data_IF_769394678499
#
_entry.id   IF_769394678499
#
_cell.length_a   1.000
_cell.length_b   1.000
_cell.length_c   1.000
_cell.angle_alpha   90.00
_cell.angle_beta   90.00
_cell.angle_gamma   90.00
#
_symmetry.space_group_name_H-M   'P 1'
#
loop_
_entity.id
_entity.type
_entity.pdbx_description
1 polymer ?
#
# COMPACT_ATOMS: atom_id res chain seq x y z
N UNK A 1 22.89 -14.28 -37.50
CA UNK A 1 22.97 -15.07 -36.21
C UNK A 1 22.38 -14.46 -35.05
N UNK A 2 21.29 -14.50 -34.66
CA UNK A 2 20.49 -13.87 -33.23
C UNK A 2 21.11 -14.22 -32.34
N UNK A 3 21.75 -13.80 -31.38
CA UNK A 3 21.90 -13.87 -30.34
C UNK A 3 20.66 -13.26 -29.45
N UNK A 4 20.01 -14.12 -28.81
CA UNK A 4 19.05 -13.52 -27.66
C UNK A 4 19.88 -13.97 -26.41
N UNK A 5 19.89 -12.92 -25.61
CA UNK A 5 20.28 -12.59 -24.44
C UNK A 5 19.56 -14.38 -23.51
N UNK A 6 20.11 -14.35 -22.67
CA UNK A 6 19.60 -15.41 -21.54
C UNK A 6 18.69 -14.64 -20.89
N UNK A 7 17.28 -14.71 -20.91
CA UNK A 7 16.32 -14.25 -20.00
C UNK A 7 16.94 -15.66 -18.36
N UNK A 8 17.33 -14.88 -17.41
CA UNK A 8 17.62 -15.19 -16.24
C UNK A 8 15.96 -15.37 -15.47
N UNK A 9 15.10 -15.81 -15.85
CA UNK A 9 13.97 -16.25 -15.00
C UNK A 9 14.62 -16.13 -13.70
N UNK A 10 15.00 -15.39 -12.77
CA UNK A 10 15.29 -15.83 -11.24
C UNK A 10 14.25 -16.24 -10.83
N UNK A 11 13.99 -17.31 -10.04
CA UNK A 11 12.69 -18.12 -9.82
C UNK A 11 12.83 -18.01 -8.63
N UNK A 12 13.28 -16.98 -7.40
CA UNK A 12 13.39 -16.76 -6.06
C UNK A 12 13.48 -15.53 -5.84
N UNK A 13 12.66 -14.38 -6.53
CA UNK A 13 12.67 -13.14 -5.74
C UNK A 13 10.91 -13.72 -5.60
N UNK A 14 10.26 -13.93 -3.94
CA UNK A 14 9.32 -14.38 -3.60
C UNK A 14 9.17 -13.05 -3.33
N UNK A 15 7.55 -12.33 -4.03
CA UNK A 15 7.73 -10.71 -3.48
C UNK A 15 7.56 -10.39 -2.11
N UNK A 16 8.42 -9.61 -1.77
CA UNK A 16 8.64 -9.30 -0.16
C UNK A 16 7.15 -8.72 0.84
N UNK A 17 6.24 -8.29 -0.51
CA UNK A 17 4.86 -7.74 -0.06
C UNK A 17 3.54 -7.82 -0.84
N UNK A 18 2.88 -8.34 -0.28
CA UNK A 18 1.46 -8.29 -1.59
C UNK A 18 0.34 -7.61 -0.76
N UNK A 19 -0.59 -7.31 -1.54
CA UNK A 19 -1.72 -6.16 -1.50
C UNK A 19 -2.86 -7.32 -1.30
N UNK A 20 -3.41 -7.75 0.04
CA UNK A 20 -4.31 -8.45 0.23
C UNK A 20 -5.91 -7.91 -0.73
N UNK A 21 -6.39 -8.54 -1.51
CA UNK A 21 -7.02 -8.09 -2.41
C UNK A 21 -8.39 -7.99 -1.51
N UNK A 22 -8.95 -8.67 -0.68
CA UNK A 22 -10.12 -8.78 0.01
C UNK A 22 -10.13 -7.48 0.98
N UNK A 23 -9.00 -7.02 1.35
CA UNK A 23 -8.45 -5.55 2.48
C UNK A 23 -7.95 -5.05 0.99
N UNK A 24 -8.92 -3.82 0.44
CA UNK A 24 -7.98 -2.90 -0.53
C UNK A 24 -8.59 -1.69 -0.76
N UNK A 25 -9.24 -1.39 -0.13
CA UNK A 25 -10.40 -0.44 0.17
C UNK A 25 -10.38 1.18 -0.56
N UNK A 26 -8.82 1.19 -0.41
CA UNK A 26 -7.96 2.05 -1.47
C UNK A 26 -7.82 1.57 -3.04
N UNK A 27 -7.95 0.56 -3.51
CA UNK A 27 -7.58 0.12 -4.38
C UNK A 27 -6.21 0.23 -4.85
N UNK A 28 -5.51 -0.08 -4.42
CA UNK A 28 -4.23 -0.51 -4.49
C UNK A 28 -3.90 -1.13 -5.70
N UNK A 29 -3.36 -0.96 -6.87
CA UNK A 29 -3.67 -1.51 -8.25
C UNK A 29 -2.09 -1.46 -8.61
N UNK A 30 -0.92 -1.25 -7.93
CA UNK A 30 0.60 -1.61 -8.21
C UNK A 30 0.94 -1.73 -6.42
N UNK A 31 2.19 -2.63 -6.27
CA UNK A 31 3.07 -2.55 -5.23
C UNK A 31 4.33 -2.89 -5.72
N UNK A 32 5.29 -1.72 -5.60
CA UNK A 32 7.09 -2.29 -5.74
C UNK A 32 7.64 -2.35 -4.55
N UNK A 33 8.65 -3.12 -4.39
CA UNK A 33 9.42 -2.87 -2.97
C UNK A 33 11.07 -3.33 -3.40
N UNK A 34 11.69 -2.46 -2.62
CA UNK A 34 13.05 -2.22 -2.85
C UNK A 34 13.62 -2.61 -1.35
N UNK A 35 14.45 -3.86 -1.59
CA UNK A 35 15.30 -4.47 -0.13
C UNK A 35 17.21 -3.66 -0.24
N UNK A 36 16.84 -3.06 1.04
CA UNK A 36 18.59 -2.71 1.37
C UNK A 36 18.74 -3.73 2.42
N UNK A 37 19.55 -5.12 2.45
CA UNK A 37 19.82 -5.69 3.37
C UNK A 37 21.03 -5.32 4.37
N UNK A 38 21.97 -4.01 3.50
CA UNK A 38 22.87 -3.73 4.33
C UNK A 38 22.65 -2.49 5.82
N UNK A 39 21.48 -2.07 5.30
CA UNK A 39 20.71 -0.93 6.13
C UNK A 39 19.30 -1.41 7.31
N UNK A 40 19.23 -3.15 6.77
CA UNK A 40 17.61 -3.59 6.99
C UNK A 40 16.56 -2.38 6.66
N UNK A 41 16.53 -2.25 5.49
CA UNK A 41 15.25 -1.47 5.12
C UNK A 41 14.36 -1.83 4.28
N UNK A 42 13.12 -1.75 4.12
CA UNK A 42 12.74 -2.32 3.13
C UNK A 42 11.74 -0.83 2.42
N UNK A 43 11.67 -0.60 1.39
CA UNK A 43 10.87 0.49 0.82
C UNK A 43 10.11 -0.34 -0.16
N UNK A 44 9.05 0.51 0.02
CA UNK A 44 7.48 -0.10 -0.68
C UNK A 44 7.09 1.13 -1.54
N UNK A 45 6.23 0.99 -2.67
CA UNK A 45 6.26 1.95 -2.85
C UNK A 45 4.80 1.48 -3.52
N UNK A 46 3.34 2.28 -3.47
CA UNK A 46 1.93 1.69 -3.84
C UNK A 46 1.62 2.81 -4.61
N UNK A 47 0.62 2.58 -5.50
CA UNK A 47 -0.08 3.23 -6.29
C UNK A 47 -1.57 3.05 -6.62
N UNK A 48 -2.33 4.10 -6.26
CA UNK A 48 -3.83 4.08 -5.90
C UNK A 48 -4.59 5.23 -7.07
N UNK A 49 -5.33 5.19 -7.45
CA UNK A 49 -5.99 5.94 -7.97
C UNK A 49 -7.25 6.87 -7.29
N UNK A 50 -7.36 6.12 -6.19
CA UNK A 50 -8.63 6.69 -5.15
C UNK A 50 -7.38 7.60 -4.12
N UNK A 51 -6.55 7.97 -4.09
CA UNK A 51 -5.72 8.10 -2.98
C UNK A 51 -5.22 9.59 -3.22
N UNK A 52 -5.64 10.59 -2.75
CA UNK A 52 -6.32 12.09 -2.94
C UNK A 52 -5.83 13.32 -2.12
N UNK A 53 -5.55 12.89 -0.75
CA UNK A 53 -5.32 13.54 0.61
C UNK A 53 -3.70 13.58 0.90
N UNK A 54 -3.55 14.57 1.64
CA UNK A 54 -2.00 14.60 2.40
C UNK A 54 -1.81 13.56 3.73
N UNK A 55 -3.00 13.36 3.89
CA UNK A 55 -2.92 12.54 4.95
C UNK A 55 -2.96 11.17 4.72
N UNK A 56 -2.05 10.50 5.03
CA UNK A 56 -1.79 9.11 5.00
C UNK A 56 -1.35 8.44 6.30
N UNK A 57 -1.65 7.73 6.87
CA UNK A 57 -1.10 6.79 7.74
C UNK A 57 -0.99 5.09 7.72
N UNK A 58 0.36 4.52 8.04
CA UNK A 58 0.52 3.97 7.95
C UNK A 58 0.60 2.55 9.20
N UNK A 59 0.78 1.76 9.64
CA UNK A 59 1.09 1.32 11.05
C UNK A 59 0.98 -0.59 10.70
N UNK A 60 1.27 -1.16 11.44
CA UNK A 60 1.73 -2.63 11.73
C UNK A 60 0.59 -3.55 12.15
N UNK A 61 0.07 -4.35 11.62
CA UNK A 61 -0.61 -5.12 12.44
C UNK A 61 0.22 -6.60 11.95
N UNK A 62 0.47 -7.34 12.92
CA UNK A 62 1.39 -8.35 12.85
C UNK A 62 2.14 -8.69 11.67
N UNK A 63 2.01 -8.89 10.24
CA UNK A 63 2.75 -9.27 9.33
C UNK A 63 2.37 -8.34 8.27
N UNK A 64 0.94 -7.65 8.49
CA UNK A 64 0.46 -6.64 7.91
C UNK A 64 0.71 -4.87 8.14
N UNK A 65 1.46 -4.81 6.94
CA UNK A 65 1.27 -3.32 6.45
C UNK A 65 0.39 -2.65 6.54
N UNK A 66 -0.82 -1.56 7.27
CA UNK A 66 -2.29 -1.40 7.34
C UNK A 66 -1.40 0.21 6.67
N UNK A 67 -2.34 0.24 5.38
CA UNK A 67 -2.50 1.80 5.38
C UNK A 67 -4.21 2.35 5.23
N UNK A 68 -4.30 3.46 5.97
CA UNK A 68 -5.28 4.30 6.51
C UNK A 68 -5.19 5.86 5.28
N UNK A 69 -6.05 6.15 4.84
CA UNK A 69 -5.93 7.29 4.20
C UNK A 69 -7.84 7.89 3.37
N UNK A 70 -7.78 8.75 3.31
CA UNK A 70 -8.97 9.61 2.74
C UNK A 70 -8.74 8.88 1.17
N UNK A 71 -9.97 8.18 0.98
CA UNK A 71 -10.26 7.90 -0.20
C UNK A 71 -11.50 9.12 -1.49
N UNK A 72 -11.42 9.47 -1.99
CA UNK A 72 -11.89 10.10 -3.09
C UNK A 72 -13.43 9.06 -3.48
N UNK A 73 -14.63 9.47 -2.58
CA UNK A 73 -15.82 8.85 -3.48
C UNK A 73 -16.33 9.56 -4.76
N UNK A 74 -16.52 8.98 -5.90
CA UNK A 74 -17.26 9.19 -6.87
C UNK A 74 -18.68 9.41 -6.25
N UNK A 75 -19.01 10.41 -6.03
CA UNK A 75 -20.45 10.21 -6.21
C UNK A 75 -21.40 10.25 -7.34
N UNK A 76 -21.85 9.09 -7.65
CA UNK A 76 -22.64 9.31 -8.96
C UNK A 76 -24.14 9.87 -8.47
N UNK A 77 -23.88 11.64 -8.85
CA UNK A 77 -24.89 12.27 -8.80
C UNK A 77 -26.27 12.15 -9.54
N UNK A 78 -27.41 11.04 -8.39
CA UNK A 78 -28.97 11.16 -8.83
C UNK A 78 -29.30 12.07 -9.82
N UNK A 79 -29.13 11.56 -11.15
CA UNK A 79 -30.42 12.66 -11.91
C UNK A 79 -31.33 13.53 -11.32
N UNK A 80 -31.06 14.81 -10.99
CA UNK A 80 -31.61 15.58 -10.75
C UNK A 80 -33.18 15.01 -11.79
N UNK A 81 -34.04 15.29 -10.56
CA UNK A 81 -35.63 15.01 -10.56
C UNK A 81 -35.99 16.63 -10.24
N UNK A 82 -36.71 17.86 -11.25
CA UNK A 82 -36.71 19.09 -11.47
C UNK A 82 -37.52 19.71 -10.30
N UNK A 83 -37.27 19.06 -9.06
CA UNK A 83 -38.42 19.95 -8.42
C UNK A 83 -37.79 20.21 -6.84
N UNK A 84 -36.31 20.44 -6.57
CA UNK A 84 -36.38 21.62 -5.85
C UNK A 84 -36.24 22.78 -5.69
N UNK A 85 -36.52 24.12 -5.44
CA UNK A 85 -36.26 25.19 -5.41
C UNK A 85 -35.00 26.06 -5.38
N UNK A 86 -34.80 27.75 -5.82
CA UNK A 86 -33.38 28.03 -5.84
C UNK A 86 -32.77 28.70 -4.27
N UNK A 87 -32.19 27.26 -3.61
CA UNK A 87 -31.20 27.54 -2.14
C UNK A 87 -30.23 27.11 -2.76
N UNK A 88 -29.39 27.52 -2.79
CA UNK A 88 -27.82 27.45 -2.73
C UNK A 88 -27.27 25.71 -2.92
N UNK A 89 -27.56 25.26 -4.21
CA UNK A 89 -26.49 24.39 -4.14
C UNK A 89 -25.36 23.91 -4.30
N UNK A 90 -24.73 24.77 -4.17
CA UNK A 90 -23.29 25.57 -3.89
C UNK A 90 -22.82 24.71 -2.95
N UNK A 91 -23.21 24.38 -1.74
CA UNK A 91 -23.23 23.59 -0.16
C UNK A 91 -23.34 21.85 -0.36
N UNK A 92 -23.88 21.84 -1.14
CA UNK A 92 -24.05 20.15 -1.71
C UNK A 92 -22.96 19.19 -2.50
N UNK A 93 -22.03 19.99 -3.02
CA UNK A 93 -20.65 19.38 -4.02
C UNK A 93 -19.33 19.51 -3.52
N UNK A 94 -19.76 18.95 -1.77
CA UNK A 94 -18.19 18.47 -1.53
C UNK A 94 -18.85 17.14 -1.34
N UNK A 95 -17.83 16.03 -2.05
CA UNK A 95 -17.98 14.80 -2.20
C UNK A 95 -17.02 14.29 -0.59
N UNK A 96 -17.84 13.59 -0.12
CA UNK A 96 -17.54 13.38 1.47
C UNK A 96 -15.85 12.82 1.76
N UNK A 97 -14.95 12.69 2.23
CA UNK A 97 -14.04 12.29 2.40
C UNK A 97 -14.36 11.17 3.49
N UNK A 98 -14.14 9.64 2.73
CA UNK A 98 -14.10 8.81 3.50
C UNK A 98 -12.75 8.14 4.11
N UNK A 99 -12.65 7.58 5.18
CA UNK A 99 -12.03 6.92 4.96
C UNK A 99 -11.56 5.14 4.78
N UNK A 100 -10.86 5.00 3.75
CA UNK A 100 -10.67 3.49 3.21
C UNK A 100 -9.29 3.28 4.35
N UNK A 101 -9.45 1.89 4.14
CA UNK A 101 -8.24 0.85 4.75
C UNK A 101 -7.38 -0.09 3.45
N UNK A 102 -6.40 0.08 3.72
CA UNK A 102 -5.81 -1.47 2.33
C UNK A 102 -4.94 -1.91 3.64
N UNK A 103 -4.53 -3.30 3.89
CA UNK A 103 -3.45 -3.92 3.52
C UNK A 103 -2.90 -4.73 2.91
N UNK A 104 -1.17 -4.74 2.95
CA UNK A 104 -0.19 -5.62 2.91
C UNK A 104 0.55 -6.23 3.45
N UNK A 105 0.85 -7.30 2.99
CA UNK A 105 1.02 -8.81 3.77
C UNK A 105 2.71 -8.74 3.32
N UNK A 106 3.20 -8.59 4.52
CA UNK A 106 4.53 -9.06 4.30
C UNK A 106 5.13 -10.05 4.33
N UNK A 107 6.58 -10.22 4.07
CA UNK A 107 7.30 -12.13 4.34
C UNK A 107 7.30 -12.45 5.23
N UNK A 108 6.86 -13.49 5.76
CA UNK A 108 7.15 -13.85 6.92
C UNK A 108 8.60 -14.17 7.45
N UNK A 109 8.99 -14.20 8.62
CA UNK A 109 10.48 -14.29 9.13
C UNK A 109 11.18 -13.14 9.39
N UNK A 110 10.37 -11.92 9.60
CA UNK A 110 11.25 -10.77 9.51
C UNK A 110 10.38 -10.30 10.52
N UNK A 111 10.76 -9.47 11.68
CA UNK A 111 9.95 -8.49 12.36
C UNK A 111 10.02 -6.73 11.45
N UNK A 112 9.09 -6.05 11.49
CA UNK A 112 8.83 -4.58 10.77
C UNK A 112 8.65 -3.64 11.30
N UNK A 113 9.34 -2.53 11.58
CA UNK A 113 8.93 -1.77 12.04
C UNK A 113 8.66 -0.03 11.25
N UNK A 114 7.97 0.74 10.94
CA UNK A 114 7.51 1.97 10.10
C UNK A 114 8.58 2.69 10.24
N UNK A 115 9.84 3.34 9.58
CA UNK A 115 10.51 4.29 9.86
C UNK A 115 9.97 5.65 9.06
N UNK A 116 9.19 5.74 7.70
CA UNK A 116 8.07 6.70 7.13
C UNK A 116 7.07 6.34 6.55
N UNK A 117 6.15 7.34 6.78
CA UNK A 117 5.17 7.08 5.43
C UNK A 117 5.16 7.94 4.63
N UNK A 118 4.98 8.53 3.28
CA UNK A 118 4.91 9.88 2.65
C UNK A 118 4.27 9.53 1.16
N UNK A 119 3.50 10.44 0.81
CA UNK A 119 2.57 10.70 -0.50
C UNK A 119 3.86 11.28 -1.00
N UNK A 120 4.11 10.43 -2.03
CA UNK A 120 5.06 11.83 -3.21
C UNK A 120 4.38 12.49 -3.84
N UNK A 121 3.22 11.78 -4.62
CA UNK A 121 2.77 12.61 -5.90
C UNK A 121 1.19 12.35 -4.99
N UNK A 122 0.14 12.41 -5.56
CA UNK A 122 -1.22 11.83 -5.66
C UNK A 122 -1.50 10.75 -6.14
N UNK A 123 -1.86 9.67 -5.40
CA UNK A 123 -2.01 8.34 -5.98
C UNK A 123 -0.52 7.58 -5.92
N UNK A 124 0.71 8.17 -5.49
CA UNK A 124 1.87 7.27 -5.30
C UNK A 124 2.33 7.85 -3.68
N UNK A 125 2.28 6.45 -2.76
CA UNK A 125 2.73 6.20 -1.66
C UNK A 125 4.15 5.62 -1.74
N UNK A 126 5.03 6.31 -1.01
CA UNK A 126 6.32 5.58 -0.58
C UNK A 126 6.68 4.93 1.31
N UNK A 127 6.49 4.24 1.58
CA UNK A 127 6.65 3.86 2.31
C UNK A 127 8.10 3.02 3.08
N UNK A 128 8.67 3.52 4.08
CA UNK A 128 9.98 2.84 4.69
C UNK A 128 10.02 2.26 5.70
N UNK A 129 10.11 0.67 5.90
CA UNK A 129 10.23 -0.04 7.01
C UNK A 129 11.46 -0.51 7.30
N UNK A 130 12.08 -0.18 9.32
CA UNK A 130 13.01 -1.43 9.28
C UNK A 130 12.35 -3.01 9.20
N UNK A 131 13.50 -3.77 8.69
CA UNK A 131 13.45 -4.88 9.16
C UNK A 131 14.43 -6.04 9.70
N UNK A 132 13.86 -6.96 10.03
CA UNK A 132 14.98 -7.94 10.96
C UNK A 132 14.83 -9.54 11.08
N UNK A 133 15.73 -10.39 10.66
CA UNK A 133 15.32 -11.53 10.02
C UNK A 133 14.75 -11.93 11.85
N UNK A 134 14.62 -12.62 11.69
CA UNK A 134 14.36 -13.88 12.61
C UNK A 134 15.73 -14.86 12.66
N UNK A 135 16.19 -14.72 14.32
CA UNK A 135 17.31 -15.50 13.54
C UNK A 135 16.83 -17.29 13.92
N UNK A 136 16.73 -17.66 13.50
CA UNK A 136 16.56 -19.03 13.37
C UNK A 136 17.21 -19.67 14.80
N UNK A 137 16.54 -20.13 15.59
CA UNK A 137 17.30 -20.80 16.55
C UNK A 137 17.64 -22.04 15.84
N UNK A 138 19.10 -21.96 15.27
CA UNK A 138 20.11 -23.37 15.07
C UNK A 138 19.85 -23.94 16.39
N UNK A 139 18.90 -25.11 16.48
CA UNK A 139 19.15 -25.88 17.85
C UNK A 139 20.32 -26.89 16.97
N UNK A 140 21.69 -26.41 17.80
CA UNK A 140 22.93 -27.35 17.66
C UNK A 140 22.50 -28.30 18.47
N UNK A 141 21.77 -29.52 17.91
CA UNK A 141 22.57 -30.74 18.72
C UNK A 141 23.32 -31.47 19.25
N UNK A 142 23.30 -31.04 20.88
CA UNK A 142 23.85 -31.24 21.65
C UNK A 142 23.24 -33.56 22.20
N UNK A 143 23.66 -34.33 21.16
CA UNK A 143 23.93 -35.49 21.80
C UNK A 143 25.55 -35.42 22.04
#
# INVERSE_FOLDING_TARGET
MNIHPPYHQSHNDAEFCQVIKSRNDLQINRIDSIKDTQRGRLVIYLESDLLSGHEVNAFMQGMNLVIEAPRLLEYEKPLRTRLIGDETLSDYEKGGDEIGFSEVQLNQGFSYSILSCQMITPGLLKIILNFKQHKKNLNKNVN
#
